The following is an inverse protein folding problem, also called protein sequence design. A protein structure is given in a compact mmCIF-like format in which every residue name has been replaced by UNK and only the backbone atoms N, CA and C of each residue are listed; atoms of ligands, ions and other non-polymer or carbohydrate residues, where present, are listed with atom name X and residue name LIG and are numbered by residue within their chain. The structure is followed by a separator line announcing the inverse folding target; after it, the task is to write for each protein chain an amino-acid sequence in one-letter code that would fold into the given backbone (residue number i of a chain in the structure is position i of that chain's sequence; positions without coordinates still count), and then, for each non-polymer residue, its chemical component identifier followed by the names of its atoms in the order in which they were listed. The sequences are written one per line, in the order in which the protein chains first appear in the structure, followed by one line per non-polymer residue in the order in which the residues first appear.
data_IF_878698671818
#
_entry.id   IF_878698671818
#
_cell.length_a   1.000
_cell.length_b   1.000
_cell.length_c   1.000
_cell.angle_alpha   90.00
_cell.angle_beta   90.00
_cell.angle_gamma   90.00
#
_symmetry.space_group_name_H-M   'P 1'
#
loop_
_entity.id
_entity.type
_entity.pdbx_description
1 polymer ?
#
# COMPACT_ATOMS: atom_id res chain seq x y z
N UNK A 1 6.55 -13.48 -17.82
CA UNK A 1 6.02 -12.82 -16.43
C UNK A 1 4.68 -12.92 -16.48
N UNK A 2 3.88 -13.05 -15.20
CA UNK A 2 2.38 -12.87 -15.23
C UNK A 2 2.01 -11.61 -15.07
N UNK A 3 1.99 -10.57 -15.90
CA UNK A 3 1.66 -9.15 -15.86
C UNK A 3 0.45 -8.85 -15.23
N UNK A 4 -0.07 -9.11 -14.29
CA UNK A 4 -1.30 -9.35 -13.47
C UNK A 4 -1.09 -8.42 -11.92
N UNK A 5 -1.87 -6.99 -11.62
CA UNK A 5 -1.95 -6.37 -10.68
C UNK A 5 -3.27 -6.62 -10.35
N UNK A 6 -3.44 -7.45 -9.16
CA UNK A 6 -5.00 -7.07 -8.17
C UNK A 6 -4.76 -5.99 -7.12
N UNK A 7 -5.56 -5.32 -7.05
CA UNK A 7 -5.89 -3.82 -5.95
C UNK A 7 -7.34 -3.97 -5.40
N UNK A 8 -6.66 -3.69 -3.90
CA UNK A 8 -8.26 -3.38 -3.57
C UNK A 8 -8.16 -2.18 -3.20
N UNK A 9 -9.43 -1.62 -3.15
CA UNK A 9 -10.16 0.11 -3.11
C UNK A 9 -11.25 0.01 -2.09
N UNK A 10 -11.01 -0.59 -0.85
CA UNK A 10 -12.39 -0.41 0.08
C UNK A 10 -12.62 1.53 0.13
N UNK A 11 -13.81 1.78 0.60
CA UNK A 11 -13.95 3.23 0.63
C UNK A 11 -15.38 3.67 1.56
N UNK A 12 -15.60 3.33 2.87
CA UNK A 12 -16.46 2.75 3.50
C UNK A 12 -16.38 4.34 4.38
N UNK A 13 -14.93 4.33 4.99
CA UNK A 13 -14.70 5.63 5.97
C UNK A 13 -13.39 6.62 4.77
N UNK A 14 -13.54 7.63 6.20
CA UNK A 14 -12.19 8.47 5.74
C UNK A 14 -10.99 7.69 5.33
N UNK A 15 -10.38 7.16 5.76
CA UNK A 15 -9.36 6.71 5.60
C UNK A 15 -9.18 6.03 4.73
N UNK A 16 -9.94 4.91 4.48
CA UNK A 16 -10.09 3.91 3.07
C UNK A 16 -10.31 4.80 1.90
N UNK A 17 -11.58 5.97 1.79
CA UNK A 17 -11.64 7.18 0.82
C UNK A 17 -10.17 7.66 -0.03
N UNK A 18 -9.41 8.16 1.08
CA UNK A 18 -7.90 8.84 0.55
C UNK A 18 -7.40 7.42 0.10
N UNK A 19 -6.38 6.30 0.53
CA UNK A 19 -6.12 5.28 -0.23
C UNK A 19 -6.77 4.73 -1.21
N UNK A 20 -8.27 4.71 -1.48
CA UNK A 20 -8.84 4.59 -2.89
C UNK A 20 -8.57 5.12 -3.87
N UNK A 21 -8.95 7.05 -3.17
CA UNK A 21 -8.44 7.19 -4.23
C UNK A 21 -6.68 7.68 -4.98
N UNK A 22 -6.02 7.27 -3.81
CA UNK A 22 -4.40 7.19 -4.64
C UNK A 22 -3.81 6.21 -5.27
N UNK A 23 -4.81 4.91 -4.90
CA UNK A 23 -4.70 3.90 -5.61
C UNK A 23 -4.97 4.02 -7.08
N UNK A 24 -5.43 5.49 -7.28
CA UNK A 24 -5.76 5.24 -8.98
C UNK A 24 -5.22 5.86 -9.84
N UNK A 25 -4.06 6.06 -9.39
CA UNK A 25 -2.93 6.38 -10.36
C UNK A 25 -1.85 5.27 -10.26
N UNK A 26 -1.69 4.65 -9.11
CA UNK A 26 -1.10 3.24 -9.38
C UNK A 26 -1.75 2.61 -10.83
N UNK A 27 -3.02 2.22 -10.63
CA UNK A 27 -3.91 1.76 -11.59
C UNK A 27 -3.50 2.09 -12.66
N UNK A 28 -3.72 3.42 -13.42
CA UNK A 28 -3.38 3.90 -14.38
C UNK A 28 -1.70 3.76 -14.75
N UNK A 29 -0.88 3.73 -14.44
CA UNK A 29 0.09 3.74 -14.83
C UNK A 29 0.67 2.16 -15.02
N UNK A 30 -0.13 1.25 -14.17
CA UNK A 30 0.19 -0.06 -14.45
C UNK A 30 -0.62 -0.39 -15.63
N UNK A 31 -1.93 0.05 -16.40
CA UNK A 31 -2.19 -0.14 -17.52
C UNK A 31 -0.99 0.37 -18.56
N UNK A 32 -0.48 1.47 -17.99
CA UNK A 32 0.03 2.16 -19.35
C UNK A 32 1.42 1.28 -19.31
N UNK A 33 1.75 0.97 -18.47
CA UNK A 33 2.89 -0.74 -18.41
C UNK A 33 2.66 -1.90 -18.98
N UNK A 34 1.02 -2.06 -19.54
CA UNK A 34 0.83 -3.39 -19.74
C UNK A 34 0.19 -4.32 -18.98
N UNK A 35 0.24 -4.19 -17.74
CA UNK A 35 -0.75 -4.96 -16.74
C UNK A 35 -1.91 -4.91 -16.91
N UNK A 36 -2.38 -6.45 -16.63
CA UNK A 36 -4.37 -6.44 -16.25
C UNK A 36 -4.34 -6.15 -15.22
N UNK A 37 -5.12 -5.03 -14.42
CA UNK A 37 -5.47 -4.86 -13.81
C UNK A 37 -7.13 -5.43 -13.00
N UNK A 38 -7.10 -6.04 -12.17
CA UNK A 38 -8.00 -6.64 -11.11
C UNK A 38 -8.40 -5.29 -10.14
N UNK A 39 -9.68 -4.77 -10.17
CA UNK A 39 -9.79 -3.78 -9.25
C UNK A 39 -10.73 -4.31 -8.63
N UNK A 40 -10.72 -4.73 -7.23
CA UNK A 40 -11.88 -5.08 -6.29
C UNK A 40 -12.29 -3.25 -5.28
N UNK A 41 -13.27 -2.41 -5.74
CA UNK A 41 -13.36 -1.34 -5.33
C UNK A 41 -14.47 -1.54 -4.46
N UNK A 42 -14.81 -1.08 -3.38
CA UNK A 42 -16.03 -0.59 -2.71
C UNK A 42 -16.54 -2.26 -2.04
N UNK A 43 -17.63 -2.12 -2.31
CA UNK A 43 -17.92 -3.87 -1.82
C UNK A 43 -17.51 -4.92 -2.02
N UNK A 44 -16.43 -5.01 -3.91
CA UNK A 44 -15.66 -5.68 -4.67
C UNK A 44 -14.42 -6.21 -3.57
N UNK A 45 -14.01 -5.34 -2.78
CA UNK A 45 -12.84 -5.51 -1.87
C UNK A 45 -13.26 -6.08 -0.58
N UNK A 46 -13.63 -7.84 -0.80
CA UNK A 46 -14.63 -8.73 0.07
C UNK A 46 -13.58 -10.03 -0.01
N UNK A 47 -13.66 -10.98 1.07
CA UNK A 47 -12.64 -11.92 1.24
C UNK A 47 -13.12 -12.95 -0.19
N UNK A 48 -14.38 -13.18 0.14
CA UNK A 48 -14.36 -13.80 -1.45
C UNK A 48 -13.61 -13.56 -2.62
N UNK A 49 -14.40 -12.42 -3.13
CA UNK A 49 -13.68 -11.93 -4.24
C UNK A 49 -12.39 -11.81 -4.28
N UNK A 50 -11.59 -11.37 -3.22
CA UNK A 50 -10.21 -11.80 -3.34
C UNK A 50 -9.59 -12.73 -3.17
N UNK A 51 -9.99 -13.86 -2.53
CA UNK A 51 -9.24 -15.34 -2.77
C UNK A 51 -9.49 -15.94 -4.10
N UNK A 52 -10.78 -15.56 -4.58
CA UNK A 52 -11.31 -15.69 -5.96
C UNK A 52 -10.33 -15.05 -6.95
N UNK A 53 -10.29 -14.26 -6.88
CA UNK A 53 -9.55 -13.47 -8.20
C UNK A 53 -8.06 -14.07 -8.26
N UNK A 54 -7.54 -14.08 -6.92
CA UNK A 54 -5.96 -14.64 -6.82
C UNK A 54 -6.03 -16.13 -7.50
N UNK A 55 -6.90 -16.89 -6.76
CA UNK A 55 -7.05 -18.21 -7.28
C UNK A 55 -7.08 -18.73 -8.64
N UNK A 56 -7.81 -17.47 -9.25
CA UNK A 56 -8.28 -17.73 -10.46
C UNK A 56 -6.91 -17.38 -11.39
N UNK A 57 -6.45 -15.90 -11.31
CA UNK A 57 -5.45 -15.44 -11.86
C UNK A 57 -4.55 -15.32 -11.45
N UNK A 58 -3.73 -15.93 -10.55
CA UNK A 58 -2.55 -15.74 -10.10
C UNK A 58 -1.76 -14.39 -10.17
N UNK A 59 -1.56 -13.54 -9.71
CA UNK A 59 -1.58 -11.95 -10.20
C UNK A 59 -0.19 -11.94 -9.55
N UNK A 60 1.10 -11.62 -10.32
CA UNK A 60 1.78 -11.47 -9.85
C UNK A 60 2.24 -10.60 -8.60
N UNK A 61 1.59 -9.34 -8.44
CA UNK A 61 1.73 -8.23 -8.06
C UNK A 61 0.64 -8.49 -6.90
N UNK A 62 0.37 -8.17 -5.50
CA UNK A 62 -0.95 -7.65 -5.01
C UNK A 62 -0.73 -6.30 -4.38
N UNK A 63 -1.72 -5.43 -4.47
CA UNK A 63 -1.68 -3.95 -3.57
C UNK A 63 -3.02 -3.67 -2.70
N UNK A 64 -2.46 -4.28 -2.09
CA UNK A 64 -3.67 -3.93 -0.62
C UNK A 64 -3.60 -2.77 -0.18
N UNK A 65 -4.80 -1.82 0.26
CA UNK A 65 -5.34 -1.00 0.67
C UNK A 65 -6.87 -0.99 1.91
N UNK A 66 -6.76 -0.38 2.77
CA UNK A 66 -7.26 -0.80 3.81
C UNK A 66 -7.05 -0.94 5.24
N UNK A 67 -7.68 -0.46 6.12
CA UNK A 67 -7.25 -0.30 7.62
C UNK A 67 -6.76 -1.91 7.69
N UNK A 68 -5.50 -2.17 8.70
CA UNK A 68 -5.19 -3.34 9.63
C UNK A 68 -4.57 -3.93 10.66
N UNK A 69 -4.22 -5.02 10.69
CA UNK A 69 -3.60 -4.82 12.51
C UNK A 69 -2.43 -5.74 12.59
N UNK A 70 -1.40 -5.83 13.18
CA UNK A 70 -0.49 -7.16 12.79
C UNK A 70 -0.83 -8.44 12.04
N UNK A 71 -1.72 -8.96 12.25
CA UNK A 71 -2.32 -10.37 11.93
C UNK A 71 -3.69 -10.08 10.52
N UNK A 72 -4.54 -8.70 10.62
CA UNK A 72 -5.25 -8.53 9.51
C UNK A 72 -4.91 -7.43 8.71
N UNK A 73 -5.12 -8.08 6.86
CA UNK A 73 -5.59 -6.52 6.03
C UNK A 73 -7.12 -6.81 5.94
N UNK A 74 -7.93 -5.60 6.39
CA UNK A 74 -9.04 -5.95 5.82
C UNK A 74 -9.58 -5.01 4.56
N UNK A 75 -10.70 -5.40 3.88
CA UNK A 75 -11.40 -4.39 3.16
C UNK A 75 -12.45 -3.41 3.19
N UNK A 76 -13.67 -4.13 2.32
CA UNK A 76 -14.88 -3.52 2.85
C UNK A 76 -15.03 -3.05 3.76
N UNK A 77 -15.85 -2.52 4.77
CA UNK A 77 -16.42 -2.08 6.21
C UNK A 77 -15.91 -3.22 7.10
N UNK A 78 -14.69 -3.03 7.22
CA UNK A 78 -13.40 -4.06 8.21
C UNK A 78 -13.44 -5.28 7.77
N UNK A 79 -13.58 -6.24 6.78
CA UNK A 79 -14.03 -7.44 6.76
C UNK A 79 -12.88 -8.15 6.25
N UNK A 80 -12.36 -9.02 7.19
CA UNK A 80 -10.69 -9.19 6.90
C UNK A 80 -10.77 -9.66 5.22
N UNK A 81 -9.82 -9.92 4.30
CA UNK A 81 -9.15 -9.96 3.30
C UNK A 81 -8.34 -11.18 3.26
N UNK A 82 -7.00 -11.03 4.03
CA UNK A 82 -5.72 -12.10 4.88
C UNK A 82 -5.84 -11.63 6.18
N UNK A 83 -5.31 -12.98 6.84
CA UNK A 83 -5.48 -12.98 8.14
C UNK A 83 -4.45 -14.12 8.61
N UNK A 84 -3.73 -14.00 9.50
CA UNK A 84 -2.77 -14.88 10.66
C UNK A 84 -3.53 -15.86 10.55
N UNK A 85 -2.52 -17.29 10.17
CA UNK A 85 -3.39 -18.71 10.66
C UNK A 85 -4.59 -19.16 10.01
N UNK A 86 -5.19 -18.21 9.42
CA UNK A 86 -6.46 -18.31 8.27
C UNK A 86 -5.76 -18.61 7.08
N UNK A 87 -5.20 -17.79 6.35
CA UNK A 87 -5.08 -17.58 5.31
C UNK A 87 -3.98 -17.00 4.41
N UNK A 88 -3.32 -16.60 4.65
CA UNK A 88 -1.64 -16.12 5.00
C UNK A 88 -1.33 -16.62 3.12
N UNK A 89 -1.22 -17.49 3.06
CA UNK A 89 -0.80 -18.68 1.94
C UNK A 89 -1.65 -17.85 0.70
N UNK A 90 -2.39 -17.35 0.84
CA UNK A 90 -3.12 -16.55 -0.61
C UNK A 90 -2.35 -15.47 -0.94
N UNK A 91 -1.22 -14.99 -0.68
CA UNK A 91 -0.42 -14.23 -0.99
C UNK A 91 1.08 -14.87 -1.75
N UNK A 92 0.92 -16.64 -1.92
CA UNK A 92 2.18 -17.24 -2.23
C UNK A 92 2.43 -16.85 -3.55
N UNK A 93 3.74 -17.12 -4.05
CA UNK A 93 4.20 -16.58 -5.40
C UNK A 93 3.97 -15.16 -6.16
N UNK A 94 3.72 -13.87 -5.22
CA UNK A 94 3.23 -12.93 -5.52
C UNK A 94 4.42 -12.18 -4.61
N UNK A 95 4.59 -10.75 -5.24
CA UNK A 95 5.27 -9.36 -4.43
C UNK A 95 3.92 -9.04 -3.97
N UNK A 96 3.93 -8.57 -2.76
CA UNK A 96 2.97 -8.00 -2.32
C UNK A 96 3.05 -6.42 -1.32
N UNK A 97 2.28 -5.55 -1.28
CA UNK A 97 2.18 -4.29 -1.09
C UNK A 97 1.20 -4.09 -0.74
N UNK A 98 1.23 -3.95 0.84
CA UNK A 98 0.43 -3.37 1.55
C UNK A 98 0.21 -2.15 2.73
N UNK A 99 -0.85 -1.54 1.94
CA UNK A 99 -1.21 0.05 2.71
C UNK A 99 -1.83 0.04 3.77
N UNK A 100 -1.35 -1.06 4.87
CA UNK A 100 -2.28 -1.28 5.63
C UNK A 100 -1.73 -1.03 7.08
N UNK A 101 -2.04 -0.59 7.95
CA UNK A 101 -1.34 -0.67 9.89
C UNK A 101 -0.59 -1.83 10.02
N UNK A 102 0.32 -1.97 10.61
CA UNK A 102 1.36 -2.58 11.20
C UNK A 102 1.31 -4.10 10.86
N UNK A 103 0.50 -4.42 9.29
CA UNK A 103 0.82 -5.99 8.36
C UNK A 103 2.16 -6.30 8.64
N UNK A 104 2.80 -5.63 8.36
CA UNK A 104 4.91 -5.72 8.34
C UNK A 104 5.13 -6.84 9.83
N UNK A 105 4.42 -6.55 10.55
CA UNK A 105 4.69 -7.21 11.90
C UNK A 105 4.71 -8.96 11.99
N UNK A 106 3.20 -8.90 12.07
CA UNK A 106 3.07 -10.90 11.67
C UNK A 106 2.79 -11.18 10.74
N UNK A 107 1.05 -10.72 10.18
CA UNK A 107 1.40 -11.64 8.38
C UNK A 107 1.83 -10.94 7.65
N UNK A 108 2.52 -9.90 7.58
CA UNK A 108 3.78 -10.15 6.54
C UNK A 108 5.11 -11.09 6.54
N UNK A 109 5.66 -11.15 7.79
CA UNK A 109 6.78 -12.55 7.99
C UNK A 109 6.02 -13.85 7.74
N UNK A 110 4.81 -14.08 8.05
CA UNK A 110 3.88 -15.40 7.54
C UNK A 110 3.75 -15.52 6.45
N UNK A 111 3.64 -13.93 5.85
CA UNK A 111 3.03 -14.47 3.98
C UNK A 111 4.10 -14.91 3.53
N UNK A 112 5.49 -14.48 3.74
CA UNK A 112 6.68 -14.79 3.23
C UNK A 112 7.04 -16.46 4.00
N UNK A 113 7.10 -16.87 4.96
CA UNK A 113 6.84 -17.98 5.81
C UNK A 113 6.21 -19.29 4.72
N UNK A 114 4.78 -18.36 4.43
CA UNK A 114 3.82 -19.12 3.34
C UNK A 114 4.29 -19.20 1.81
N UNK A 115 5.24 -18.39 1.59
CA UNK A 115 5.92 -18.51 0.73
C UNK A 115 4.83 -17.42 -0.51
N UNK A 116 4.64 -16.39 -0.25
CA UNK A 116 4.79 -14.78 -0.63
C UNK A 116 7.10 -14.39 -1.32
N UNK A 117 6.79 -14.30 -2.76
CA UNK A 117 7.86 -13.52 -3.12
C UNK A 117 8.54 -12.89 -2.06
N UNK A 118 8.11 -11.46 -2.25
CA UNK A 118 8.31 -10.96 -1.09
C UNK A 118 7.32 -9.83 -0.48
N UNK A 119 7.10 -9.12 0.55
CA UNK A 119 6.27 -8.47 1.63
C UNK A 119 6.71 -7.24 1.73
N UNK A 120 5.86 -5.76 1.24
CA UNK A 120 5.88 -4.65 1.82
C UNK A 120 5.33 -4.56 2.45
N UNK A 121 5.09 -3.82 3.46
CA UNK A 121 3.94 -2.80 4.17
C UNK A 121 4.50 -2.10 5.60
N UNK A 122 4.06 -2.15 6.66
CA UNK A 122 4.26 -0.89 7.84
C UNK A 122 4.48 -2.10 9.04
N UNK A 123 5.31 -1.64 10.13
CA UNK A 123 5.19 -2.56 11.50
C UNK A 123 4.70 -1.99 12.17
N UNK A 124 4.04 -0.63 11.99
CA UNK A 124 3.05 0.05 13.33
C UNK A 124 2.36 0.57 11.94
N UNK A 125 1.71 1.60 12.87
CA UNK A 125 0.32 2.39 12.17
C UNK A 125 1.38 3.11 10.97
N UNK A 126 0.26 3.23 9.93
CA UNK A 126 0.22 4.34 8.73
C UNK A 126 -0.24 5.64 9.24
N UNK A 127 0.59 6.49 9.17
CA UNK A 127 -0.38 7.80 9.59
C UNK A 127 -0.50 8.96 8.94
N UNK A 128 -0.84 9.46 8.10
CA UNK A 128 -1.13 10.20 7.04
C UNK A 128 -1.58 12.01 7.77
N UNK A 129 -1.71 13.06 7.24
CA UNK A 129 -2.82 14.00 7.65
C UNK A 129 -3.47 14.57 6.15
N UNK A 130 -4.44 15.09 6.93
CA UNK A 130 -5.29 15.63 5.29
C UNK A 130 -5.96 17.03 5.64
N UNK A 131 -6.67 17.51 4.68
CA UNK A 131 -7.49 18.70 5.22
C UNK A 131 -8.66 18.63 5.37
N UNK A 132 -9.42 19.05 6.58
CA UNK A 132 -11.18 18.85 6.75
C UNK A 132 -11.87 19.23 5.49
N UNK A 133 -11.38 20.90 4.70
CA UNK A 133 -12.08 21.10 4.17
C UNK A 133 -11.48 20.30 2.64
N UNK A 134 -10.94 18.99 2.62
CA UNK A 134 -11.06 18.26 1.45
C UNK A 134 -11.21 17.02 1.75
N UNK A 135 -11.87 16.79 2.56
CA UNK A 135 -12.70 15.44 2.92
C UNK A 135 -13.35 14.53 2.09
N UNK A 136 -13.92 15.51 1.17
CA UNK A 136 -14.69 14.82 -0.16
C UNK A 136 -14.19 14.94 -1.47
N UNK A 137 -13.09 15.39 -1.77
CA UNK A 137 -11.96 15.69 -2.52
C UNK A 137 -10.77 14.91 -2.32
N UNK A 138 -10.27 14.00 -1.90
CA UNK A 138 -8.79 13.47 -1.64
C UNK A 138 -7.74 13.61 -2.12
N UNK A 139 -7.93 13.48 -3.56
CA UNK A 139 -7.56 13.88 -4.34
C UNK A 139 -6.69 15.49 -4.83
N UNK A 140 -7.45 16.66 -4.21
CA UNK A 140 -6.92 17.75 -4.69
C UNK A 140 -6.07 18.28 -2.89
N UNK A 141 -5.95 16.67 -2.04
CA UNK A 141 -5.68 17.59 -0.66
C UNK A 141 -3.54 17.09 -0.89
N UNK A 142 -3.56 18.48 -0.96
CA UNK A 142 -2.27 18.71 -0.98
C UNK A 142 -1.26 18.39 0.22
N UNK A 143 -1.73 18.19 1.66
CA UNK A 143 -1.31 18.01 2.71
C UNK A 143 -1.13 16.22 2.39
N UNK A 144 -2.58 15.44 2.01
CA UNK A 144 -2.30 14.18 2.51
C UNK A 144 -1.54 13.85 0.90
N UNK A 145 -1.36 14.38 0.11
CA UNK A 145 -0.15 14.44 -1.46
C UNK A 145 1.16 13.84 -0.81
N UNK A 146 1.86 14.29 -0.17
CA UNK A 146 2.68 14.34 0.55
C UNK A 146 3.16 12.58 0.99
N UNK A 147 1.70 12.40 1.77
CA UNK A 147 1.80 10.96 1.98
C UNK A 147 1.42 9.66 0.64
N UNK A 148 0.39 10.05 -0.02
CA UNK A 148 0.20 8.90 -1.47
C UNK A 148 1.24 9.51 -2.20
N UNK A 149 2.12 10.56 -2.63
CA UNK A 149 3.13 9.99 -3.80
C UNK A 149 4.30 9.44 -2.92
N UNK A 150 4.48 9.24 -1.67
CA UNK A 150 5.58 8.46 -0.79
C UNK A 150 5.35 7.06 -0.68
N UNK A 151 4.01 6.99 -0.52
CA UNK A 151 3.62 5.40 -0.19
C UNK A 151 3.52 4.98 -1.66
N UNK A 152 2.91 5.55 -2.90
CA UNK A 152 2.27 4.70 -3.90
C UNK A 152 4.05 4.50 -4.71
N UNK A 153 4.78 5.44 -4.01
CA UNK A 153 6.19 5.17 -4.78
C UNK A 153 6.44 3.34 -4.85
N UNK A 154 6.37 2.76 -3.72
CA UNK A 154 6.25 1.56 -3.33
C UNK A 154 5.80 0.26 -5.32
N UNK A 155 4.76 0.55 -4.99
CA UNK A 155 3.97 0.12 -5.89
C UNK A 155 4.36 0.56 -7.49
N UNK A 156 4.73 1.91 -7.42
CA UNK A 156 5.27 2.49 -9.12
C UNK A 156 6.98 1.88 -9.60
N UNK A 157 7.11 1.57 -8.42
CA UNK A 157 8.75 0.89 -8.68
C UNK A 157 8.60 -0.28 -8.87
N UNK A 158 7.75 -0.93 -8.41
CA UNK A 158 7.65 -2.16 -8.95
C UNK A 158 7.40 -2.13 -10.23
N UNK A 159 5.88 -1.45 -10.65
CA UNK A 159 5.74 -1.35 -11.95
C UNK A 159 6.67 -0.80 -13.25
N UNK A 160 7.64 -0.20 -12.53
CA UNK A 160 8.92 -0.05 -13.38
C UNK A 160 10.11 -1.30 -14.15
N UNK A 161 9.66 -2.19 -13.11
CA UNK A 161 10.80 -3.31 -12.92
C UNK A 161 11.59 -3.51 -12.14
N UNK A 162 11.86 -2.62 -11.07
CA UNK A 162 12.60 -2.60 -9.93
C UNK A 162 12.51 -3.96 -9.21
N UNK A 163 13.03 -4.12 -8.00
CA UNK A 163 12.69 -5.21 -7.13
C UNK A 163 12.35 -4.68 -6.07
N UNK A 164 11.82 -6.28 -5.31
CA UNK A 164 11.34 -5.46 -4.00
C UNK A 164 12.14 -4.45 -3.26
N UNK A 165 13.51 -4.92 -2.75
CA UNK A 165 14.57 -3.98 -2.09
C UNK A 165 14.51 -2.52 -2.55
N UNK A 166 14.71 -2.54 -3.74
CA UNK A 166 14.93 -1.43 -4.24
C UNK A 166 13.03 -0.29 -4.38
N UNK A 167 12.30 -0.78 -4.58
CA UNK A 167 10.62 -0.35 -4.49
C UNK A 167 11.00 0.29 -3.10
N UNK A 168 11.21 -0.49 -1.87
CA UNK A 168 11.23 -0.10 -0.59
C UNK A 168 11.81 1.23 -0.31
N UNK A 169 13.21 0.89 -0.93
CA UNK A 169 13.94 1.78 -0.98
C UNK A 169 13.98 3.49 -1.47
N UNK A 170 12.79 3.29 -2.99
CA UNK A 170 12.75 4.29 -3.38
C UNK A 170 11.48 4.76 -2.80
N UNK A 171 10.66 4.54 -1.98
CA UNK A 171 9.54 4.91 -1.16
C UNK A 171 10.03 5.70 0.00
N UNK A 172 11.18 5.09 1.05
CA UNK A 172 11.93 6.05 1.97
C UNK A 172 13.01 6.94 1.33
N UNK A 173 13.15 7.06 0.14
CA UNK A 173 13.36 8.35 0.18
C UNK A 173 12.73 9.22 -0.76
N UNK A 174 11.63 8.94 -1.33
CA UNK A 174 10.14 9.34 -1.62
C UNK A 174 9.38 10.28 -0.57
N UNK A 175 9.72 9.82 0.61
CA UNK A 175 9.48 10.43 1.99
C UNK A 175 10.27 11.18 2.66
N UNK A 176 11.65 10.90 2.07
CA UNK A 176 12.83 11.58 2.56
C UNK A 176 12.45 13.05 1.47
N UNK A 177 12.46 13.12 0.45
CA UNK A 177 12.22 14.54 -0.38
C UNK A 177 11.01 15.03 0.11
N UNK A 178 9.61 14.35 0.69
CA UNK A 178 8.44 15.00 0.59
C UNK A 178 8.94 15.51 2.26
N UNK A 179 9.70 15.55 3.23
CA UNK A 179 10.03 15.99 4.55
C UNK A 179 11.27 17.18 3.91
N UNK A 180 11.32 16.98 3.17
CA UNK A 180 12.77 18.28 2.70
C UNK A 180 11.92 19.41 2.45
N UNK A 181 11.22 19.09 1.40
CA UNK A 181 9.94 20.22 0.58
C UNK A 181 9.12 21.13 1.82
N UNK A 182 9.34 20.29 3.50
CA UNK A 182 8.59 20.92 4.18
C UNK A 182 8.70 21.78 4.87
N UNK A 183 10.59 21.32 5.18
CA UNK A 183 11.53 22.07 6.09
C UNK A 183 11.49 23.17 5.12
N UNK A 184 10.99 24.13 5.15
CA UNK A 184 11.11 25.89 4.78
C UNK A 184 10.97 26.84 6.31
N UNK A 185 12.09 27.81 6.46
CA UNK A 185 12.02 28.89 7.29
C UNK A 185 10.65 29.43 7.91
N UNK A 186 9.50 28.84 6.93
CA UNK A 186 8.54 29.59 7.58
C UNK A 186 7.43 28.39 7.74
N UNK A 187 8.29 27.50 8.18
CA UNK A 187 7.06 25.93 8.05
C UNK A 187 5.58 26.27 9.15
N UNK A 188 4.44 25.79 8.80
CA UNK A 188 3.96 26.44 10.01
C UNK A 188 3.61 25.01 11.31
N UNK A 189 2.66 25.03 11.87
CA UNK A 189 2.77 23.40 13.43
C UNK A 189 2.29 22.11 12.45
N UNK A 190 1.32 22.40 10.83
CA UNK A 190 0.74 21.56 10.34
C UNK A 190 2.04 21.00 9.62
N UNK A 191 2.55 21.77 8.88
CA UNK A 191 3.69 21.33 7.92
C UNK A 191 5.24 20.49 9.13
N UNK A 192 5.18 20.75 10.08
CA UNK A 192 6.06 20.42 11.29
C UNK A 192 5.80 18.89 11.61
N UNK A 193 4.03 18.63 11.71
CA UNK A 193 3.36 17.44 12.27
C UNK A 193 3.43 16.64 11.33
N UNK A 194 3.38 17.27 10.03
CA UNK A 194 3.19 16.40 8.90
C UNK A 194 4.40 15.61 8.45
N UNK A 195 6.01 16.12 8.70
CA UNK A 195 7.57 15.91 8.50
C UNK A 195 7.05 14.71 9.30
N UNK A 196 7.23 14.92 10.78
CA UNK A 196 6.87 13.80 11.96
C UNK A 196 6.14 12.22 11.32
N UNK A 197 5.12 12.62 11.13
CA UNK A 197 4.57 11.34 10.51
C UNK A 197 5.20 10.61 8.95
N UNK A 198 5.67 11.69 8.27
CA UNK A 198 6.92 11.17 7.02
C UNK A 198 7.52 10.39 7.81
N UNK A 199 8.18 11.02 8.96
CA UNK A 199 9.30 10.21 9.18
C UNK A 199 8.69 8.72 9.83
N UNK A 200 7.92 9.28 10.54
CA UNK A 200 7.33 7.76 11.18
C UNK A 200 7.48 6.70 9.68
N UNK A 201 6.53 6.90 8.69
CA UNK A 201 6.01 5.67 7.93
C UNK A 201 7.33 5.12 7.55
N UNK A 202 8.39 6.42 6.94
CA UNK A 202 9.61 6.40 6.72
C UNK A 202 10.24 4.65 7.36
N UNK A 203 10.58 4.77 8.65
CA UNK A 203 11.14 4.27 9.58
C UNK A 203 10.53 2.60 9.68
N UNK A 204 8.98 3.05 9.80
CA UNK A 204 8.15 2.07 9.77
C UNK A 204 8.05 0.87 8.77
N UNK A 205 7.88 1.38 7.43
CA UNK A 205 7.43 0.68 6.31
C UNK A 205 8.86 -0.48 6.20
N UNK A 206 8.79 -1.70 5.87
CA UNK A 206 9.91 -3.03 5.64
C UNK A 206 9.38 -3.57 4.28
N UNK A 207 10.30 -4.41 3.99
CA UNK A 207 10.90 -5.28 2.83
C UNK A 207 11.21 -6.86 3.88
N UNK A 208 10.37 -7.79 3.24
CA UNK A 208 10.30 -9.20 4.00
C UNK A 208 10.54 -9.91 2.94
N UNK A 209 10.99 -11.20 2.65
CA UNK A 209 11.18 -12.16 1.99
C UNK A 209 12.51 -11.95 0.63
N UNK A 210 12.14 -12.14 -0.25
CA UNK A 210 12.97 -12.43 -1.32
C UNK A 210 13.33 -10.44 -2.12
N UNK A 211 13.79 -10.02 -1.56
CA UNK A 211 14.20 -8.80 -1.78
C UNK A 211 14.54 -8.27 -3.02
N UNK A 212 15.19 -9.67 -3.87
CA UNK A 212 15.52 -9.52 -5.34
C UNK A 212 14.17 -9.88 -6.09
N UNK A 213 12.71 -10.21 -5.88
CA UNK A 213 11.78 -10.44 -6.30
C UNK A 213 11.19 -9.20 -7.40
N UNK A 214 10.67 -9.64 -8.48
CA UNK A 214 9.99 -8.44 -9.08
C UNK A 214 8.56 -8.75 -9.72
N UNK A 215 8.02 -7.82 -10.27
CA UNK A 215 6.46 -7.99 -10.45
C UNK A 215 6.22 -7.99 -11.73
#
# INVERSE_FOLDING_TARGET
MNKRLLVTRPNFDRTTRYVSVWAKDVIKVAEQKGFTVLDLVGKRANRREFEGMVRKHKPSFLFLNGHGSADAITGQNEEPLVEVGVNADVLKGAVTYALSCSSGKTLGVQAVAHGADAYIGYREEFIFLFDEAMRTRPGQDELAAHFSTSSNQVALSLLKGHTAKEAHENSRQSFARSMRKLLTSEATDRESAAIRYLFWNMRHQVCLGNGSAKI
#
